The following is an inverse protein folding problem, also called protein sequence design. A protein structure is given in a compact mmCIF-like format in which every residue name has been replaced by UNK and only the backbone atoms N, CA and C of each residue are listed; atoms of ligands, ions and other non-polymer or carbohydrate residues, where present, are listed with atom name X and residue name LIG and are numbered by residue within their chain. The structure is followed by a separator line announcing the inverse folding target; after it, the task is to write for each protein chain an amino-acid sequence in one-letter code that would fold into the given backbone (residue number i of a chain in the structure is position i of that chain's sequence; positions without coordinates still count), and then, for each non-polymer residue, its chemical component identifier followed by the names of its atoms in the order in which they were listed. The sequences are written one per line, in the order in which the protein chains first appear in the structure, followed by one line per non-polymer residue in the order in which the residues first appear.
data_IF_215258214526
#
_entry.id   IF_215258214526
#
_cell.length_a   1.000
_cell.length_b   1.000
_cell.length_c   1.000
_cell.angle_alpha   90.00
_cell.angle_beta   90.00
_cell.angle_gamma   90.00
#
_symmetry.space_group_name_H-M   'P 1'
#
loop_
_entity.id
_entity.type
_entity.pdbx_description
1 polymer ?
#
# COMPACT_ATOMS: atom_id res chain seq x y z
N UNK A 1 35.78 -57.18 -30.85
CA UNK A 1 36.12 -56.80 -29.58
C UNK A 1 36.00 -55.68 -29.21
N UNK A 2 34.56 -56.02 -28.01
CA UNK A 2 34.08 -55.02 -26.83
C UNK A 2 33.48 -53.99 -27.71
N UNK A 3 32.38 -53.47 -26.94
CA UNK A 3 30.87 -52.59 -27.06
C UNK A 3 31.72 -51.28 -26.23
N UNK A 4 31.97 -50.42 -26.80
CA UNK A 4 31.84 -48.80 -26.10
C UNK A 4 30.12 -48.67 -25.85
N UNK A 5 30.09 -48.54 -23.96
CA UNK A 5 28.65 -48.10 -23.58
C UNK A 5 28.52 -46.67 -23.83
N UNK A 6 27.57 -45.90 -24.63
CA UNK A 6 27.07 -44.72 -24.65
C UNK A 6 25.86 -44.48 -23.17
N UNK A 7 26.73 -43.90 -22.11
CA UNK A 7 26.43 -43.88 -20.61
C UNK A 7 25.41 -42.37 -21.33
N UNK A 8 23.95 -42.38 -21.15
CA UNK A 8 22.79 -41.56 -20.87
C UNK A 8 23.15 -40.37 -19.81
N UNK A 9 23.39 -39.09 -19.78
CA UNK A 9 23.06 -38.22 -18.33
C UNK A 9 22.20 -38.00 -18.76
N UNK A 10 21.32 -38.24 -17.87
CA UNK A 10 19.85 -37.36 -17.34
C UNK A 10 19.98 -36.15 -16.50
N UNK A 11 19.91 -35.06 -17.13
CA UNK A 11 19.89 -33.90 -16.45
C UNK A 11 18.55 -33.45 -15.33
N UNK A 12 18.74 -34.08 -14.39
CA UNK A 12 17.59 -33.77 -13.58
C UNK A 12 17.50 -32.85 -13.05
N UNK A 13 16.42 -31.57 -13.88
CA UNK A 13 16.10 -30.12 -13.56
C UNK A 13 15.14 -30.26 -12.09
N UNK A 14 16.40 -30.05 -11.08
CA UNK A 14 15.61 -30.01 -9.63
C UNK A 14 15.41 -28.25 -9.71
N UNK A 15 14.08 -27.79 -10.04
CA UNK A 15 13.10 -27.23 -9.57
C UNK A 15 13.27 -26.31 -8.69
N UNK A 16 14.03 -25.77 -7.80
CA UNK A 16 14.37 -24.63 -6.53
C UNK A 16 13.02 -24.10 -6.89
N UNK A 17 12.18 -24.39 -5.77
CA UNK A 17 10.73 -23.85 -5.21
C UNK A 17 11.59 -22.98 -4.19
N UNK A 18 11.95 -21.88 -5.03
CA UNK A 18 12.34 -20.64 -3.84
C UNK A 18 11.48 -19.85 -3.41
N UNK A 19 10.78 -20.33 -1.79
CA UNK A 19 10.15 -19.60 -1.50
C UNK A 19 10.48 -18.19 -0.93
N UNK A 20 9.69 -17.05 -1.66
CA UNK A 20 9.70 -15.55 -1.44
C UNK A 20 9.55 -15.46 -0.12
N UNK A 21 10.72 -14.92 0.93
CA UNK A 21 9.90 -14.94 2.36
C UNK A 21 9.76 -13.41 1.99
N UNK A 22 8.18 -12.76 2.91
CA UNK A 22 7.87 -11.59 2.50
C UNK A 22 8.92 -10.87 3.59
N UNK A 23 8.81 -9.54 3.13
CA UNK A 23 9.88 -8.35 3.88
C UNK A 23 9.47 -8.27 4.87
N UNK A 24 9.39 -8.75 6.28
CA UNK A 24 9.09 -8.15 6.96
C UNK A 24 9.84 -7.11 8.08
N UNK A 25 8.75 -6.32 8.07
CA UNK A 25 9.41 -4.75 8.27
C UNK A 25 9.36 -5.25 10.03
N UNK A 26 10.72 -4.62 10.38
CA UNK A 26 10.99 -4.56 11.50
C UNK A 26 9.41 -4.32 12.89
N UNK A 27 9.51 -5.00 13.83
CA UNK A 27 8.65 -4.51 14.64
C UNK A 27 8.85 -3.44 15.26
N UNK A 28 7.82 -2.59 15.65
CA UNK A 28 8.17 -0.93 16.10
C UNK A 28 7.18 -0.80 17.56
N UNK A 29 7.46 0.09 18.41
CA UNK A 29 6.54 0.55 19.55
C UNK A 29 5.12 1.03 18.92
N UNK A 30 5.02 1.31 17.45
CA UNK A 30 3.60 1.58 17.31
C UNK A 30 2.50 0.09 17.05
N UNK A 31 3.38 -0.98 17.29
CA UNK A 31 2.62 -2.47 17.13
C UNK A 31 2.72 -2.98 18.22
N UNK A 32 3.11 -2.65 19.35
CA UNK A 32 3.17 -3.05 20.56
C UNK A 32 1.39 -3.66 20.83
N UNK A 33 1.47 -5.22 21.47
CA UNK A 33 0.41 -5.57 21.68
C UNK A 33 -0.86 -5.73 20.53
N UNK A 34 -0.49 -5.56 19.38
CA UNK A 34 -0.96 -5.48 18.11
C UNK A 34 -1.40 -7.00 17.72
N UNK A 35 -2.44 -7.64 17.04
CA UNK A 35 -3.11 -9.15 17.11
C UNK A 35 -4.19 -8.87 15.99
N UNK A 36 -4.15 -10.13 15.30
CA UNK A 36 -5.49 -9.98 14.40
C UNK A 36 -7.00 -10.95 14.84
N UNK A 37 -8.00 -10.94 14.43
CA UNK A 37 -9.17 -11.82 14.36
C UNK A 37 -9.94 -11.75 13.30
N UNK A 38 -9.54 -12.45 12.39
CA UNK A 38 -10.52 -12.61 11.32
C UNK A 38 -11.51 -13.61 10.78
N UNK A 39 -12.76 -13.76 10.32
CA UNK A 39 -13.19 -15.23 9.96
C UNK A 39 -13.15 -16.50 11.39
N UNK A 40 -13.31 -15.66 12.15
CA UNK A 40 -13.80 -16.28 14.01
C UNK A 40 -12.11 -17.03 14.16
N UNK A 41 -11.13 -17.16 12.95
CA UNK A 41 -10.14 -17.13 13.49
C UNK A 41 -9.06 -15.93 14.52
N UNK A 42 -8.48 -16.44 15.58
CA UNK A 42 -7.08 -15.13 16.04
C UNK A 42 -5.89 -16.13 16.09
N UNK A 43 -5.31 -15.36 16.65
CA UNK A 43 -3.44 -15.81 16.58
C UNK A 43 -3.62 -16.93 17.45
N UNK A 44 -2.95 -18.08 17.36
CA UNK A 44 -3.00 -19.11 18.21
C UNK A 44 -2.06 -18.64 19.64
N UNK A 45 -2.83 -20.03 20.57
CA UNK A 45 -2.03 -19.75 21.61
C UNK A 45 -0.56 -20.46 22.16
N UNK A 46 0.31 -21.10 20.58
CA UNK A 46 1.32 -21.90 20.40
C UNK A 46 1.86 -20.58 19.61
N UNK A 47 3.18 -19.90 20.23
CA UNK A 47 3.77 -19.45 19.43
C UNK A 47 3.59 -18.27 18.37
N UNK A 48 1.80 -17.59 18.66
CA UNK A 48 0.87 -16.17 17.99
C UNK A 48 1.20 -16.55 16.84
N UNK A 49 0.75 -17.80 16.48
CA UNK A 49 0.85 -17.96 14.32
C UNK A 49 -0.26 -18.64 14.46
N UNK A 50 -1.06 -18.49 13.19
CA UNK A 50 -1.94 -19.23 12.63
C UNK A 50 -1.26 -19.05 11.12
N UNK A 51 -2.23 -20.31 10.08
CA UNK A 51 -1.51 -20.55 8.89
C UNK A 51 -2.76 -21.72 8.45
N UNK A 52 -3.22 -21.19 7.92
CA UNK A 52 -4.86 -22.09 7.50
C UNK A 52 -5.43 -21.67 6.38
N UNK A 53 -6.09 -22.35 5.23
CA UNK A 53 -7.22 -22.21 4.70
C UNK A 53 -8.70 -22.04 4.82
N UNK A 54 -9.40 -21.11 5.14
CA UNK A 54 -11.16 -21.73 5.21
C UNK A 54 -11.95 -21.04 4.38
N UNK A 55 -12.64 -22.52 4.30
CA UNK A 55 -13.34 -22.37 3.32
C UNK A 55 -14.97 -21.20 4.20
N UNK A 56 -14.55 -19.96 3.20
CA UNK A 56 -15.96 -19.36 3.47
C UNK A 56 -16.81 -19.23 1.92
N UNK A 57 -18.04 -19.59 2.06
CA UNK A 57 -18.91 -19.57 1.45
C UNK A 57 -20.14 -18.42 1.23
N UNK A 58 -19.85 -17.52 2.53
CA UNK A 58 -20.98 -16.25 2.41
C UNK A 58 -20.79 -15.47 1.43
N UNK A 59 -21.45 -15.13 0.49
CA UNK A 59 -21.18 -14.14 -0.29
C UNK A 59 -21.06 -12.41 0.71
N UNK A 60 -21.25 -12.43 2.08
CA UNK A 60 -20.87 -11.63 2.90
C UNK A 60 -20.07 -10.76 2.87
N UNK A 61 -19.54 -9.71 3.31
CA UNK A 61 -18.23 -8.69 3.51
C UNK A 61 -17.93 -9.55 4.78
N UNK A 62 -16.43 -9.67 5.20
CA UNK A 62 -16.47 -10.65 6.46
C UNK A 62 -15.46 -9.40 7.20
N UNK A 63 -15.55 -9.29 8.62
CA UNK A 63 -15.06 -8.03 9.04
C UNK A 63 -13.33 -8.68 9.73
N UNK A 64 -12.40 -8.04 9.55
CA UNK A 64 -10.62 -8.00 9.64
C UNK A 64 -10.92 -7.35 10.97
N UNK A 65 -10.32 -7.74 12.58
CA UNK A 65 -10.17 -6.64 13.44
C UNK A 65 -9.02 -6.75 13.69
N UNK A 66 -7.97 -5.82 13.77
CA UNK A 66 -6.99 -5.72 14.89
C UNK A 66 -6.92 -4.66 16.28
N UNK A 67 -6.11 -4.62 16.94
CA UNK A 67 -5.94 -4.10 17.98
C UNK A 67 -6.39 -2.35 17.81
N UNK A 68 -5.24 -2.40 16.72
CA UNK A 68 -5.07 -0.83 16.34
C UNK A 68 -6.03 -0.36 15.01
N UNK A 69 -6.03 -1.29 14.27
CA UNK A 69 -6.91 -1.08 12.45
C UNK A 69 -7.96 -2.28 12.84
N UNK A 70 -9.26 -1.82 12.15
CA UNK A 70 -10.29 -2.76 11.42
C UNK A 70 -10.23 -2.41 10.28
N UNK A 71 -10.91 -3.33 9.59
CA UNK A 71 -11.74 -3.10 8.09
C UNK A 71 -12.56 -4.61 7.95
N UNK A 72 -13.43 -4.37 6.46
CA UNK A 72 -13.85 -5.55 5.98
C UNK A 72 -13.63 -6.20 4.70
N UNK A 73 -13.65 -6.86 4.19
CA UNK A 73 -13.19 -7.81 3.03
C UNK A 73 -14.57 -8.58 2.44
N UNK A 74 -14.54 -8.23 1.30
CA UNK A 74 -15.16 -9.05 0.00
C UNK A 74 -14.64 -10.54 -0.14
N UNK A 75 -15.32 -11.48 0.19
CA UNK A 75 -14.86 -12.43 -0.55
C UNK A 75 -14.75 -13.16 -1.70
N UNK A 76 -15.89 -12.43 -2.55
CA UNK A 76 -15.40 -12.31 -4.35
C UNK A 76 -14.88 -11.49 -4.65
N UNK A 77 -13.97 -10.36 -4.66
CA UNK A 77 -13.40 -9.52 -5.17
C UNK A 77 -12.00 -8.97 -4.05
N UNK A 78 -12.14 -9.64 -2.91
CA UNK A 78 -11.04 -8.75 -2.35
C UNK A 78 -11.14 -7.35 -1.98
N UNK A 79 -11.98 -6.79 -2.26
CA UNK A 79 -12.22 -4.99 -2.28
C UNK A 79 -12.04 -5.35 -0.24
N UNK A 80 -11.55 -4.18 -0.58
CA UNK A 80 -11.46 -3.58 1.39
C UNK A 80 -12.79 -2.23 1.57
N UNK A 81 -13.13 -2.43 2.65
CA UNK A 81 -14.09 -1.53 3.33
C UNK A 81 -14.22 -1.08 4.46
N UNK A 82 -14.59 -0.12 4.48
CA UNK A 82 -14.83 0.65 6.19
C UNK A 82 -13.18 0.32 7.33
N UNK A 83 -12.31 1.11 5.86
CA UNK A 83 -10.91 0.99 6.77
C UNK A 83 -10.67 1.91 7.83
N UNK A 84 -10.39 1.46 8.99
CA UNK A 84 -10.71 3.04 10.27
C UNK A 84 -9.08 2.35 11.24
N UNK A 85 -8.40 3.49 11.48
CA UNK A 85 -7.88 3.01 13.11
C UNK A 85 -9.19 3.24 13.90
N UNK A 86 -9.14 2.24 15.49
CA UNK A 86 -9.76 2.16 16.22
C UNK A 86 -9.85 3.06 17.28
N UNK A 87 -8.67 3.62 17.22
CA UNK A 87 -8.34 4.97 18.64
C UNK A 87 -7.34 4.91 19.50
N UNK A 88 -6.65 3.80 19.71
CA UNK A 88 -6.02 3.23 20.96
C UNK A 88 -4.54 4.76 20.94
N UNK A 89 -5.81 5.42 22.43
CA UNK A 89 -4.59 6.74 22.79
C UNK A 89 -3.64 6.54 23.76
N UNK A 90 -3.29 5.07 23.91
CA UNK A 90 -2.27 4.65 24.89
C UNK A 90 -1.19 4.17 24.17
N UNK A 91 -1.21 4.44 23.32
CA UNK A 91 -0.49 3.70 22.47
C UNK A 91 0.76 5.30 21.86
N UNK A 92 2.37 5.10 21.73
CA UNK A 92 2.61 6.17 21.11
C UNK A 92 2.82 6.86 20.15
N UNK A 93 1.91 6.16 19.04
CA UNK A 93 1.79 5.86 17.45
C UNK A 93 0.84 6.92 17.49
N UNK A 94 -0.17 6.56 18.18
CA UNK A 94 -1.79 6.89 18.07
C UNK A 94 -1.55 8.45 17.42
N UNK A 95 -2.40 8.58 15.94
CA UNK A 95 -2.82 9.84 15.50
C UNK A 95 -4.01 10.37 15.68
N UNK A 96 -5.07 9.66 16.09
CA UNK A 96 -6.08 9.69 16.17
C UNK A 96 -6.70 10.89 17.62
N UNK A 97 -6.01 10.03 18.56
CA UNK A 97 -6.31 11.05 20.05
C UNK A 97 -7.17 10.21 20.50
N UNK A 98 -7.00 8.69 20.47
CA UNK A 98 -7.82 8.13 21.06
C UNK A 98 -8.95 7.56 20.60
N UNK A 99 -9.14 8.15 19.02
CA UNK A 99 -10.62 8.07 18.52
C UNK A 99 -10.74 7.23 17.54
N UNK A 100 -11.96 6.60 17.13
CA UNK A 100 -12.61 5.79 16.19
C UNK A 100 -12.39 6.37 14.54
N UNK A 101 -11.15 6.24 13.58
CA UNK A 101 -11.24 6.83 12.51
C UNK A 101 -11.15 6.48 11.50
N UNK A 102 -12.16 6.51 10.66
CA UNK A 102 -12.15 5.94 9.08
C UNK A 102 -11.18 6.59 8.13
N UNK A 103 -10.91 5.98 7.17
CA UNK A 103 -9.93 6.68 6.82
C UNK A 103 -10.28 6.29 5.12
N UNK A 104 -11.03 4.97 4.72
CA UNK A 104 -11.21 4.30 3.07
C UNK A 104 -12.30 4.01 3.43
N UNK A 105 -13.52 4.37 2.83
CA UNK A 105 -14.79 3.79 2.55
C UNK A 105 -14.76 2.60 2.15
N UNK A 106 -14.06 2.70 0.47
CA UNK A 106 -13.69 1.44 0.02
C UNK A 106 -12.37 1.61 -0.49
N UNK A 107 -11.79 0.22 -1.12
CA UNK A 107 -10.76 0.09 -1.86
C UNK A 107 -11.11 -1.16 -2.93
N UNK A 108 -11.72 -0.71 -4.32
CA UNK A 108 -12.18 -1.99 -4.59
C UNK A 108 -11.14 -2.34 -6.03
N UNK A 109 -10.93 -3.02 -6.42
CA UNK A 109 -10.10 -4.10 -7.45
C UNK A 109 -11.16 -4.15 -8.62
N UNK A 110 -10.94 -3.75 -9.70
CA UNK A 110 -11.51 -4.06 -11.27
C UNK A 110 -10.63 -5.48 -11.74
N UNK A 111 -11.59 -6.92 -11.94
CA UNK A 111 -10.91 -8.21 -11.67
C UNK A 111 -10.74 -8.21 -13.52
N UNK A 112 -11.91 -7.40 -14.07
CA UNK A 112 -11.82 -7.59 -15.80
C UNK A 112 -12.63 -9.38 -16.03
N UNK A 113 -13.56 -9.25 -15.43
CA UNK A 113 -14.16 -10.28 -15.48
C UNK A 113 -13.43 -12.00 -14.70
N UNK A 114 -12.16 -12.01 -14.31
CA UNK A 114 -11.55 -12.52 -13.79
C UNK A 114 -12.21 -12.98 -12.42
N UNK A 115 -12.52 -14.31 -11.80
CA UNK A 115 -12.79 -14.57 -10.51
C UNK A 115 -12.23 -14.90 -9.50
N UNK A 116 -12.39 -15.18 -7.39
CA UNK A 116 -11.73 -15.67 -7.07
C UNK A 116 -12.66 -16.98 -6.07
N UNK A 117 -11.98 -18.29 -6.98
CA UNK A 117 -12.77 -19.44 -6.23
C UNK A 117 -11.96 -19.80 -5.09
N UNK A 118 -11.05 -20.19 -5.00
CA UNK A 118 -10.38 -21.01 -3.60
C UNK A 118 -10.78 -20.83 -2.52
N UNK A 119 -10.64 -21.35 -1.57
CA UNK A 119 -10.53 -21.36 -0.28
C UNK A 119 -9.65 -20.06 0.19
N UNK A 120 -10.29 -18.90 1.12
CA UNK A 120 -9.23 -17.75 1.58
C UNK A 120 -8.09 -18.61 2.28
N UNK A 121 -6.85 -18.31 2.20
CA UNK A 121 -5.68 -18.80 3.04
C UNK A 121 -5.40 -17.19 3.99
N UNK A 122 -5.25 -17.72 5.18
CA UNK A 122 -5.43 -16.76 6.26
C UNK A 122 -3.90 -16.99 7.02
N UNK A 123 -2.78 -15.97 7.15
CA UNK A 123 -2.04 -16.29 7.67
C UNK A 123 -1.62 -15.16 8.78
N UNK A 124 -1.76 -15.26 9.99
CA UNK A 124 -1.52 -14.89 11.41
C UNK A 124 -0.16 -14.95 11.58
N UNK A 125 0.51 -13.74 11.93
CA UNK A 125 1.76 -14.02 12.55
C UNK A 125 2.42 -12.77 13.20
N UNK A 126 2.47 -12.36 14.61
CA UNK A 126 2.69 -11.39 15.75
C UNK A 126 1.72 -10.64 15.28
N UNK A 127 2.02 -9.37 14.58
CA UNK A 127 1.45 -8.12 14.21
C UNK A 127 1.02 -8.40 12.59
N UNK A 128 1.03 -9.30 11.92
CA UNK A 128 1.18 -9.31 10.85
C UNK A 128 -0.25 -10.31 10.37
N UNK A 129 -0.90 -9.65 9.78
CA UNK A 129 -2.34 -10.49 8.58
C UNK A 129 -1.66 -10.50 6.97
N UNK A 130 -1.65 -11.52 6.83
CA UNK A 130 -1.97 -11.81 5.75
C UNK A 130 -3.26 -12.78 4.90
N UNK A 131 -4.16 -12.36 3.98
CA UNK A 131 -5.09 -13.03 3.36
C UNK A 131 -4.64 -13.19 1.93
N UNK A 132 -4.89 -14.35 1.38
CA UNK A 132 -5.01 -14.61 0.00
C UNK A 132 -5.97 -15.49 -0.40
N UNK A 133 -6.25 -15.38 -1.67
CA UNK A 133 -7.44 -16.14 -2.38
C UNK A 133 -7.05 -16.04 -4.01
N UNK A 134 -7.32 -17.05 -4.93
CA UNK A 134 -7.09 -17.68 -6.29
C UNK A 134 -8.39 -17.93 -7.17
N UNK A 135 -8.45 -17.61 -8.14
CA UNK A 135 -8.65 -18.69 -9.26
C UNK A 135 -8.49 -18.71 -10.83
N UNK A 136 -8.93 -18.99 -11.77
CA UNK A 136 -8.22 -19.16 -13.19
C UNK A 136 -7.78 -17.70 -13.41
N UNK A 137 -6.64 -17.78 -13.48
CA UNK A 137 -6.09 -16.77 -14.29
C UNK A 137 -5.37 -15.34 -13.26
N UNK A 138 -5.83 -15.52 -11.81
CA UNK A 138 -6.00 -14.24 -10.95
C UNK A 138 -5.46 -15.11 -9.17
N UNK A 139 -4.54 -14.33 -8.87
CA UNK A 139 -4.50 -14.01 -7.44
C UNK A 139 -4.41 -12.92 -6.90
N UNK A 140 -5.27 -12.69 -5.77
CA UNK A 140 -4.91 -11.29 -5.05
C UNK A 140 -4.48 -11.31 -3.34
N UNK A 141 -3.69 -10.91 -3.12
CA UNK A 141 -2.97 -10.88 -1.42
C UNK A 141 -3.11 -9.43 -1.41
N UNK A 142 -3.63 -9.86 0.44
CA UNK A 142 -3.85 -8.77 1.20
C UNK A 142 -3.02 -8.75 2.54
N UNK A 143 -1.75 -7.59 2.63
CA UNK A 143 -0.85 -7.49 3.61
C UNK A 143 -1.17 -6.43 4.57
N UNK A 144 -1.54 -6.70 5.98
CA UNK A 144 -1.61 -6.00 6.85
C UNK A 144 -1.12 -5.94 8.09
N UNK A 145 0.01 -4.66 8.72
CA UNK A 145 -0.14 -4.96 10.24
C UNK A 145 -0.65 -3.95 10.51
N UNK A 146 -0.83 -4.26 12.00
CA UNK A 146 -1.76 -3.93 13.35
C UNK A 146 -0.55 -3.54 13.86
N UNK A 147 -0.68 -1.63 13.59
CA UNK A 147 -0.07 -0.48 14.13
C UNK A 147 -0.78 0.67 14.22
N UNK A 148 -0.48 1.41 15.48
CA UNK A 148 -0.95 2.63 15.11
C UNK A 148 -0.42 3.77 13.90
N UNK A 149 0.93 3.50 13.32
CA UNK A 149 1.07 3.77 12.57
C UNK A 149 2.42 3.12 11.63
N UNK A 150 2.56 4.06 10.48
CA UNK A 150 3.80 3.20 9.51
C UNK A 150 2.96 2.52 8.11
N UNK A 151 4.01 1.80 7.48
CA UNK A 151 3.73 1.05 6.52
C UNK A 151 2.68 -0.48 6.90
N UNK A 152 1.46 -0.04 6.88
CA UNK A 152 0.28 -1.20 7.19
C UNK A 152 -0.53 -1.79 6.40
N UNK A 153 -0.49 -1.56 5.42
CA UNK A 153 -1.86 -1.80 4.22
C UNK A 153 -1.07 -1.93 2.98
N UNK A 154 -1.31 -3.38 2.34
CA UNK A 154 -0.50 -3.61 0.92
C UNK A 154 -1.99 -4.63 0.21
N UNK A 155 -2.50 -4.74 -0.75
CA UNK A 155 -2.99 -5.47 -1.92
C UNK A 155 -2.36 -5.74 -2.65
N UNK A 156 -2.06 -6.62 -3.07
CA UNK A 156 -0.80 -7.20 -4.67
C UNK A 156 -2.01 -8.31 -5.45
N UNK A 157 -2.19 -7.72 -6.52
CA UNK A 157 -2.68 -8.72 -7.44
C UNK A 157 -1.85 -9.43 -8.40
N UNK A 158 -2.07 -10.42 -9.18
CA UNK A 158 -1.04 -11.08 -9.62
C UNK A 158 -2.34 -11.69 -10.72
N UNK A 159 -1.88 -11.13 -12.22
CA UNK A 159 -3.02 -11.69 -13.57
C UNK A 159 -1.67 -12.80 -14.39
N UNK A 160 -2.34 -13.82 -14.75
CA UNK A 160 -2.16 -14.33 -15.55
C UNK A 160 -1.34 -14.38 -17.22
N UNK A 161 -2.98 -13.18 -17.54
CA UNK A 161 -2.70 -12.16 -18.62
C UNK A 161 -1.64 -11.06 -18.62
N UNK A 162 -1.15 -11.12 -17.21
CA UNK A 162 0.25 -9.68 -17.24
C UNK A 162 -0.65 -8.32 -17.09
N UNK A 163 -1.93 -8.79 -17.46
CA UNK A 163 -2.44 -6.94 -17.37
C UNK A 163 -2.71 -6.81 -16.41
N UNK A 164 -2.60 -5.05 -15.93
CA UNK A 164 -3.21 -4.34 -14.59
C UNK A 164 -4.09 -4.87 -14.09
N UNK A 165 -4.23 -4.38 -13.08
CA UNK A 165 -5.63 -4.37 -11.86
C UNK A 165 -6.15 -3.13 -11.69
N UNK A 166 -7.48 -2.55 -11.89
CA UNK A 166 -7.40 -1.09 -11.52
C UNK A 166 -8.07 -0.98 -10.77
N UNK A 167 -7.40 -0.13 -9.30
CA UNK A 167 -8.26 0.06 -8.35
C UNK A 167 -8.72 1.24 -7.90
N UNK A 168 -9.61 1.44 -7.14
CA UNK A 168 -10.43 2.78 -7.00
C UNK A 168 -10.31 2.59 -5.27
N UNK A 169 -10.17 3.65 -5.11
CA UNK A 169 -10.12 4.42 -3.83
C UNK A 169 -11.23 5.00 -3.50
N UNK A 170 -11.90 5.22 -2.13
CA UNK A 170 -12.84 6.21 -2.16
C UNK A 170 -12.77 6.56 -0.63
N UNK A 171 -12.16 7.99 0.16
CA UNK A 171 -12.02 8.02 1.20
C UNK A 171 -13.44 7.93 1.91
N UNK A 172 -13.19 7.58 3.16
CA UNK A 172 -14.40 8.19 4.20
C UNK A 172 -15.11 9.39 4.25
N UNK A 173 -16.23 9.82 4.91
CA UNK A 173 -16.49 11.01 5.03
C UNK A 173 -15.70 11.46 6.25
N UNK A 174 -15.77 13.03 5.74
CA UNK A 174 -14.49 13.59 6.07
C UNK A 174 -12.54 13.14 6.46
N UNK A 175 -12.18 12.48 5.88
CA UNK A 175 -11.45 12.53 5.23
C UNK A 175 -10.79 12.88 4.53
N UNK A 176 -9.91 13.78 3.52
CA UNK A 176 -9.63 14.85 2.22
C UNK A 176 -8.35 14.21 2.22
N UNK A 177 -7.69 13.96 0.24
CA UNK A 177 -6.41 14.47 -0.08
C UNK A 177 -6.16 15.74 0.10
N UNK A 178 -5.11 16.04 0.03
CA UNK A 178 -4.22 17.25 0.08
C UNK A 178 -3.14 17.33 -0.61
N UNK A 179 -2.48 18.15 -1.54
CA UNK A 179 -1.41 18.23 -1.83
C UNK A 179 -0.58 19.21 -0.40
N UNK A 180 0.74 18.50 -0.02
CA UNK A 180 1.24 18.43 1.35
C UNK A 180 2.01 19.78 0.84
N UNK A 181 1.73 21.25 1.54
CA UNK A 181 2.50 22.21 1.24
C UNK A 181 3.97 22.09 1.92
N UNK A 182 4.04 21.31 3.03
CA UNK A 182 5.45 21.21 3.42
C UNK A 182 6.65 20.72 2.46
N UNK A 183 5.84 19.91 1.52
CA UNK A 183 6.63 18.88 -0.12
C UNK A 183 6.57 20.17 -1.15
N UNK A 184 5.72 21.14 -1.05
CA UNK A 184 5.71 22.47 -1.88
C UNK A 184 6.91 22.85 -1.67
N UNK A 185 6.83 23.33 -0.37
CA UNK A 185 7.89 24.67 0.13
C UNK A 185 9.52 24.02 -0.28
N UNK A 186 9.63 22.76 -0.55
CA UNK A 186 11.04 22.05 -0.97
C UNK A 186 11.03 20.89 -2.28
N UNK A 187 9.94 21.86 -3.18
CA UNK A 187 10.10 20.89 -4.77
C UNK A 187 11.12 21.62 -5.78
N UNK A 188 12.16 19.94 -5.88
CA UNK A 188 13.55 20.02 -6.92
C UNK A 188 14.56 19.96 -5.81
N UNK A 189 14.44 19.96 -4.23
CA UNK A 189 15.44 20.70 -3.16
C UNK A 189 16.03 18.80 -3.17
N UNK A 190 17.22 18.70 -3.33
CA UNK A 190 17.86 17.25 -2.43
C UNK A 190 17.65 16.97 -1.37
N UNK A 191 17.04 16.01 -0.74
CA UNK A 191 17.27 16.10 0.91
C UNK A 191 17.52 14.43 1.30
N UNK A 192 18.06 14.17 2.89
CA UNK A 192 18.50 13.01 2.83
C UNK A 192 19.99 12.95 3.10
N UNK A 193 20.43 11.71 4.17
CA UNK A 193 21.74 11.44 4.66
C UNK A 193 22.73 11.12 3.06
N UNK A 194 23.73 12.05 3.00
CA UNK A 194 24.69 12.20 1.75
C UNK A 194 24.19 12.75 0.88
N UNK A 195 23.42 13.80 1.19
CA UNK A 195 23.73 15.07 0.08
C UNK A 195 24.54 15.74 0.06
N UNK A 196 25.87 15.65 -1.00
CA UNK A 196 26.71 16.84 -1.43
C UNK A 196 25.80 18.10 -1.51
N UNK A 197 24.86 18.24 -2.01
CA UNK A 197 23.81 19.77 -2.14
C UNK A 197 22.33 19.64 -1.87
N UNK A 198 21.83 20.17 -1.71
CA UNK A 198 20.45 20.72 -1.98
C UNK A 198 19.92 20.64 -3.14
N UNK A 199 20.52 21.52 -4.52
CA UNK A 199 20.38 22.39 -5.01
C UNK A 199 20.77 21.38 -6.62
N UNK A 200 22.26 20.50 -6.23
CA UNK A 200 22.48 19.31 -7.41
C UNK A 200 22.06 18.13 -7.47
N UNK A 201 22.01 17.88 -5.77
CA UNK A 201 22.86 16.31 -5.50
C UNK A 201 24.04 15.66 -6.00
N UNK A 202 24.70 14.35 -6.18
CA UNK A 202 24.77 13.15 -5.06
C UNK A 202 25.96 13.13 -4.13
N UNK A 203 26.27 12.76 -3.08
CA UNK A 203 26.40 11.37 -3.42
C UNK A 203 25.61 10.40 -1.70
N UNK A 204 24.84 9.12 -2.12
CA UNK A 204 24.52 8.09 -1.12
C UNK A 204 23.11 8.40 -1.67
N UNK A 205 22.59 6.42 -1.16
CA UNK A 205 21.20 6.26 -2.20
C UNK A 205 20.20 6.75 -1.26
N UNK A 206 20.54 8.03 -0.05
CA UNK A 206 19.07 8.24 0.82
C UNK A 206 19.05 9.50 0.40
N UNK A 207 20.06 9.70 -0.86
CA UNK A 207 19.96 11.70 -1.30
C UNK A 207 19.11 11.93 -2.43
N UNK A 208 17.45 12.21 -1.82
CA UNK A 208 16.13 12.32 -2.57
C UNK A 208 15.67 13.33 -3.17
N UNK A 209 16.12 13.80 -4.40
CA UNK A 209 14.71 14.91 -5.11
C UNK A 209 13.17 15.01 -4.21
N UNK A 210 13.12 15.62 -3.67
CA UNK A 210 11.41 15.96 -3.36
C UNK A 210 10.88 16.45 -4.50
N UNK A 211 9.99 15.45 -4.48
CA UNK A 211 8.73 15.67 -5.73
C UNK A 211 6.94 15.85 -4.70
N UNK A 212 6.40 16.18 -5.76
CA UNK A 212 5.01 16.78 -4.98
C UNK A 212 4.38 15.84 -4.05
N UNK A 213 3.79 15.73 -3.70
CA UNK A 213 3.40 15.02 -2.50
C UNK A 213 2.07 15.48 -1.86
N UNK A 214 0.71 14.22 -2.41
CA UNK A 214 -0.39 13.85 -1.76
C UNK A 214 -0.63 13.26 -0.39
N UNK A 215 -0.92 14.02 0.15
CA UNK A 215 -1.43 12.86 1.47
C UNK A 215 -2.95 12.99 1.68
N UNK A 216 -3.63 11.90 3.01
CA UNK A 216 -4.71 11.84 2.85
C UNK A 216 -4.50 12.49 4.93
N UNK A 217 -5.53 13.31 4.52
CA UNK A 217 -5.82 13.99 6.20
C UNK A 217 -7.10 14.44 6.64
N UNK A 218 -7.38 14.47 8.26
CA UNK A 218 -8.70 14.69 8.56
C UNK A 218 -8.63 16.28 9.37
N UNK A 219 -9.87 17.12 9.11
CA UNK A 219 -9.62 17.93 10.30
C UNK A 219 -10.39 17.70 11.73
N UNK A 220 -10.57 16.74 11.94
CA UNK A 220 -10.79 16.06 13.22
C UNK A 220 -9.70 15.74 13.73
N UNK A 221 -8.53 15.16 13.29
CA UNK A 221 -7.14 14.60 13.25
C UNK A 221 -6.36 15.52 13.05
N UNK A 222 -5.92 16.29 13.87
CA UNK A 222 -4.71 16.99 13.62
C UNK A 222 -3.32 16.11 13.10
N UNK A 223 -3.37 14.77 13.86
CA UNK A 223 -1.79 14.24 13.97
C UNK A 223 -1.82 13.26 12.51
N UNK A 224 -3.48 12.96 11.59
CA UNK A 224 -3.66 12.01 11.08
C UNK A 224 -3.18 12.10 9.91
N UNK A 225 -1.80 11.27 9.53
CA UNK A 225 -1.44 11.69 8.07
C UNK A 225 -0.77 10.21 7.55
N UNK A 226 -1.27 10.22 6.43
CA UNK A 226 -1.27 8.86 5.44
C UNK A 226 -0.92 9.28 4.09
N UNK A 227 -0.92 8.20 3.12
CA UNK A 227 -0.99 8.52 1.46
C UNK A 227 -1.02 7.17 1.18
N UNK A 228 -1.15 6.93 -0.02
CA UNK A 228 -1.41 6.04 -0.68
C UNK A 228 0.33 5.33 -1.24
N UNK A 229 0.46 4.02 -1.32
CA UNK A 229 1.85 3.90 -1.27
C UNK A 229 1.28 2.67 -3.02
N UNK A 230 2.11 3.05 -3.62
CA UNK A 230 2.63 2.43 -5.22
C UNK A 230 3.82 1.91 -4.95
N UNK A 231 3.59 0.51 -5.44
CA UNK A 231 4.96 -0.10 -6.59
C UNK A 231 4.57 -0.97 -7.29
N UNK A 232 5.40 -0.83 -8.65
CA UNK A 232 4.50 -0.90 -9.86
C UNK A 232 3.48 -0.51 -10.41
N UNK A 233 2.97 0.46 -10.00
CA UNK A 233 1.54 1.34 -10.16
C UNK A 233 1.63 2.17 -10.58
N UNK A 234 0.48 2.96 -11.58
CA UNK A 234 0.23 4.29 -12.04
C UNK A 234 -0.90 4.58 -11.75
N UNK A 235 -1.13 5.76 -11.34
CA UNK A 235 -1.88 6.65 -11.03
C UNK A 235 -2.81 6.79 -12.05
N UNK A 236 -3.75 7.14 -12.49
CA UNK A 236 -5.11 7.11 -13.46
C UNK A 236 -5.68 8.88 -13.41
N UNK A 237 -5.09 9.53 -14.52
CA UNK A 237 -5.60 10.98 -14.66
C UNK A 237 -6.92 10.50 -14.75
N UNK A 238 -7.58 12.18 -13.90
CA UNK A 238 -8.78 12.01 -13.51
C UNK A 238 -9.22 13.87 -13.85
N UNK A 239 -9.23 14.09 -15.11
CA UNK A 239 -9.57 15.43 -15.09
C UNK A 239 -10.27 16.19 -14.89
N UNK A 240 -11.20 16.13 -14.43
CA UNK A 240 -12.27 16.66 -13.80
C UNK A 240 -11.92 16.68 -12.22
N UNK A 241 -11.02 16.57 -11.47
CA UNK A 241 -10.67 16.77 -10.39
C UNK A 241 -9.23 17.83 -9.99
N UNK A 242 -9.36 18.97 -9.12
CA UNK A 242 -8.50 19.75 -8.22
C UNK A 242 -8.05 20.72 -9.51
N UNK A 243 -7.82 21.69 -8.76
CA UNK A 243 -6.54 22.41 -9.39
C UNK A 243 -5.32 21.67 -9.96
N UNK A 244 -4.81 22.09 -11.65
CA UNK A 244 -4.02 21.83 -11.85
C UNK A 244 -2.76 22.64 -10.58
N UNK A 245 -2.20 22.21 -10.21
CA UNK A 245 -1.07 22.78 -9.48
C UNK A 245 0.39 22.77 -10.32
N UNK A 246 0.39 23.78 -10.48
CA UNK A 246 1.38 24.22 -11.42
C UNK A 246 2.68 24.29 -10.62
N UNK A 247 3.66 23.58 -10.84
CA UNK A 247 5.11 23.21 -10.39
C UNK A 247 5.57 24.89 -11.00
N UNK A 248 6.62 25.64 -10.88
CA UNK A 248 7.50 26.88 -11.22
C UNK A 248 8.53 25.22 -11.58
N UNK A 249 8.75 24.05 -12.05
CA UNK A 249 10.03 23.77 -11.99
C UNK A 249 9.69 22.71 -13.47
N UNK A 250 8.45 22.42 -14.28
CA UNK A 250 8.05 21.80 -15.30
C UNK A 250 7.69 20.50 -14.90
N UNK A 251 8.02 19.83 -13.83
CA UNK A 251 7.88 18.35 -13.41
C UNK A 251 6.19 18.08 -13.68
N UNK A 252 6.25 16.99 -14.35
CA UNK A 252 4.34 16.72 -14.87
C UNK A 252 3.68 16.39 -13.62
N UNK A 253 2.87 17.28 -13.16
CA UNK A 253 1.84 17.24 -12.47
C UNK A 253 0.73 16.27 -12.78
N UNK A 254 0.49 15.27 -12.74
CA UNK A 254 -0.73 14.68 -13.51
C UNK A 254 -2.12 15.08 -12.25
N UNK A 255 -3.10 15.27 -13.32
CA UNK A 255 -4.43 15.46 -12.65
C UNK A 255 -5.26 14.37 -12.33
N UNK A 256 -4.54 13.64 -11.13
CA UNK A 256 -4.92 12.20 -11.10
C UNK A 256 -5.28 12.27 -9.33
N UNK A 257 -5.65 12.97 -8.33
CA UNK A 257 -6.11 12.99 -7.53
C UNK A 257 -7.42 13.71 -7.63
N UNK A 258 -8.86 13.55 -6.99
CA UNK A 258 -10.14 13.95 -6.41
C UNK A 258 -10.09 13.91 -4.68
N UNK A 259 -10.64 15.06 -4.29
CA UNK A 259 -10.43 15.13 -2.84
C UNK A 259 -10.99 13.78 -1.99
N UNK A 260 -11.69 12.57 -2.55
CA UNK A 260 -12.14 11.67 -1.89
C UNK A 260 -11.94 10.53 -2.63
N UNK A 261 -11.51 10.64 -4.08
CA UNK A 261 -11.23 9.47 -4.87
C UNK A 261 -9.71 9.56 -5.82
N UNK A 262 -9.13 8.30 -5.94
CA UNK A 262 -7.52 8.01 -6.40
C UNK A 262 -7.87 6.82 -7.36
N UNK A 263 -7.58 6.75 -8.17
CA UNK A 263 -7.48 5.27 -9.47
C UNK A 263 -5.98 5.30 -9.81
N UNK A 264 -5.91 3.80 -9.59
CA UNK A 264 -4.07 3.34 -10.08
C UNK A 264 -5.13 1.72 -11.00
N UNK A 265 -3.95 2.09 -11.82
CA UNK A 265 -3.67 0.82 -12.42
C UNK A 265 -2.42 -0.09 -11.76
N UNK A 266 -2.48 -1.37 -11.23
CA UNK A 266 -1.49 -1.98 -10.21
C UNK A 266 -0.92 -2.78 -12.00
N UNK A 267 0.41 -3.11 -11.94
CA UNK A 267 1.07 -4.29 -12.55
C UNK A 267 0.58 -5.35 -12.08
N UNK A 268 0.77 -6.56 -12.65
CA UNK A 268 0.28 -7.90 -12.19
C UNK A 268 1.68 -8.27 -11.46
N UNK A 269 1.80 -8.53 -10.37
CA UNK A 269 2.87 -8.61 -9.41
C UNK A 269 3.32 -7.03 -8.55
N UNK A 270 2.19 -5.91 -8.60
CA UNK A 270 2.82 -4.71 -8.57
C UNK A 270 1.91 -4.71 -6.73
N UNK A 271 2.40 -3.58 -6.56
CA UNK A 271 1.40 -3.07 -4.46
C UNK A 271 0.68 -1.91 -4.56
N UNK A 272 -0.69 -1.99 -4.20
CA UNK A 272 -0.86 -1.04 -4.20
C UNK A 272 -1.85 -0.75 -2.41
N UNK A 273 -0.86 0.21 -1.51
CA UNK A 273 -0.76 0.06 -0.18
C UNK A 273 -1.10 1.14 0.42
N UNK A 274 -0.47 1.28 1.61
CA UNK A 274 -0.76 3.01 2.37
C UNK A 274 -0.05 3.10 3.61
N UNK A 275 0.87 3.87 3.75
CA UNK A 275 1.77 4.33 4.85
C UNK A 275 1.01 5.59 5.41
N UNK A 276 1.71 5.32 7.09
CA UNK A 276 0.95 6.58 7.66
C UNK A 276 2.22 7.08 8.97
N UNK A 277 1.87 8.15 9.17
CA UNK A 277 2.58 8.92 9.91
C UNK A 277 4.11 9.52 9.43
N UNK A 278 5.25 9.26 10.25
CA UNK A 278 6.71 9.38 9.64
C UNK A 278 6.86 8.79 8.05
N UNK A 279 6.31 7.69 7.75
CA UNK A 279 6.13 7.01 6.48
C UNK A 279 5.48 7.84 5.38
N UNK A 280 4.39 8.31 5.92
CA UNK A 280 3.72 9.20 4.82
C UNK A 280 4.27 10.79 3.87
N UNK A 281 5.60 10.94 5.22
CA UNK A 281 6.04 12.19 5.02
C UNK A 281 7.31 11.71 4.82
N UNK A 282 7.84 11.29 4.97
CA UNK A 282 9.67 10.81 4.28
C UNK A 282 10.20 11.07 2.59
N UNK A 283 10.56 11.72 2.30
CA UNK A 283 10.96 11.80 1.14
C UNK A 283 11.85 10.54 0.42
N UNK A 284 11.27 9.46 0.31
CA UNK A 284 11.81 8.24 -0.36
C UNK A 284 11.91 8.01 -1.82
N UNK A 285 12.83 7.32 -2.49
CA UNK A 285 12.91 7.15 -3.69
C UNK A 285 11.71 7.07 -4.32
N UNK A 286 11.45 7.15 -5.77
CA UNK A 286 10.17 6.67 -6.70
C UNK A 286 10.22 4.95 -6.07
N UNK A 287 8.86 3.97 -6.19
CA UNK A 287 9.38 2.44 -6.22
C UNK A 287 10.09 2.43 -7.36
N UNK A 288 10.85 1.58 -6.29
CA UNK A 288 11.91 0.38 -7.68
C UNK A 288 10.61 -0.69 -8.15
N UNK A 289 11.13 -0.11 -9.86
CA UNK A 289 10.19 -1.06 -10.96
C UNK A 289 11.27 -2.66 -10.75
N UNK A 290 10.62 -3.11 -9.73
CA UNK A 290 10.67 -4.82 -9.12
C UNK A 290 9.41 -5.52 -9.14
N UNK A 291 10.15 -6.47 -10.46
CA UNK A 291 8.25 -7.03 -11.08
C UNK A 291 8.47 -8.81 -10.16
N UNK A 292 10.12 -8.95 -9.69
CA UNK A 292 10.27 -10.24 -8.76
C UNK A 292 11.79 -9.89 -8.20
N UNK A 293 11.60 -10.93 -6.95
CA UNK A 293 12.96 -10.77 -6.25
C UNK A 293 13.37 -9.87 -5.10
N UNK A 294 12.17 -8.86 -4.87
CA UNK A 294 12.64 -7.56 -4.39
C UNK A 294 12.81 -7.33 -3.14
N UNK A 295 14.26 -8.22 -3.01
CA UNK A 295 15.14 -7.90 -1.35
C UNK A 295 14.20 -6.38 -0.85
N UNK A 296 14.00 -6.84 0.22
CA UNK A 296 13.81 -5.24 1.39
C UNK A 296 14.83 -4.72 1.35
N UNK A 297 16.39 -4.40 0.86
CA UNK A 297 17.51 -3.79 0.77
C UNK A 297 17.05 -2.56 1.07
N UNK A 298 16.35 -1.55 0.76
CA UNK A 298 15.42 -0.54 1.33
C UNK A 298 15.51 0.13 2.65
N UNK A 299 15.88 -0.87 3.19
CA UNK A 299 16.17 -0.21 4.89
C UNK A 299 17.03 0.96 5.16
N UNK A 300 16.64 2.10 4.65
CA UNK A 300 17.19 3.35 4.46
C UNK A 300 17.37 3.57 6.03
N UNK A 301 17.29 2.78 7.15
CA UNK A 301 17.98 3.47 8.21
C UNK A 301 17.20 4.73 9.26
N UNK A 302 16.30 5.37 8.70
CA UNK A 302 16.11 6.85 9.37
C UNK A 302 17.07 7.63 8.47
N UNK A 303 17.94 7.37 7.67
CA UNK A 303 18.38 8.30 6.41
C UNK A 303 18.01 9.05 5.53
N UNK A 304 16.57 9.04 5.28
CA UNK A 304 15.42 9.55 4.57
C UNK A 304 15.10 10.64 5.33
N UNK A 305 14.75 12.25 4.65
CA UNK A 305 14.49 13.02 5.30
C UNK A 305 13.47 12.98 5.80
N UNK A 306 12.57 13.10 6.64
CA UNK A 306 10.51 13.23 6.58
C UNK A 306 10.68 14.96 7.16
N UNK A 307 9.97 15.39 6.16
CA UNK A 307 9.39 16.82 6.08
C UNK A 307 8.38 16.93 6.99
N UNK A 308 7.55 16.30 7.12
CA UNK A 308 6.54 16.30 8.03
C UNK A 308 4.78 16.89 7.30
N UNK A 309 4.39 17.60 7.39
CA UNK A 309 2.96 17.84 7.51
C UNK A 309 2.08 18.82 8.65
N UNK A 310 1.10 20.01 7.45
CA UNK A 310 0.51 21.09 8.52
C UNK A 310 -0.78 20.08 9.40
N UNK A 311 -0.28 20.65 11.13
CA UNK A 311 -1.11 19.96 11.59
C UNK A 311 -2.93 20.82 11.27
N UNK A 312 -3.04 21.62 10.72
CA UNK A 312 -4.46 22.30 10.03
C UNK A 312 -4.20 22.25 8.81
N UNK A 313 -4.92 21.65 7.79
CA UNK A 313 -4.65 21.22 6.51
C UNK A 313 -5.26 22.86 5.73
N UNK A 314 -4.58 23.47 5.31
CA UNK A 314 -5.42 24.87 4.83
C UNK A 314 -6.32 24.37 3.73
N UNK A 315 -7.72 25.05 3.75
CA UNK A 315 -8.05 24.77 2.42
C UNK A 315 -8.01 24.36 0.81
N UNK A 316 -7.24 25.60 0.57
CA UNK A 316 -6.60 26.04 -0.77
C UNK A 316 -5.64 25.19 -1.14
N UNK A 317 -5.18 23.96 -0.47
CA UNK A 317 -4.18 22.85 -1.07
C UNK A 317 -5.13 21.48 -0.77
N UNK A 318 -6.45 21.52 -0.61
CA UNK A 318 -7.21 20.61 -0.57
C UNK A 318 -7.72 20.19 -1.99
N UNK A 319 -7.82 18.86 -2.35
CA UNK A 319 -7.86 18.53 -3.67
C UNK A 319 -9.52 18.43 -3.62
N UNK A 320 -10.29 18.25 -5.05
CA UNK A 320 -11.65 18.29 -5.09
C UNK A 320 -11.85 17.94 -6.38
N UNK A 321 -12.94 17.21 -7.13
CA UNK A 321 -14.71 17.35 -6.16
C UNK A 321 -13.86 16.11 -5.16
N UNK A 322 -14.73 16.04 -4.20
CA UNK A 322 -14.97 14.67 -3.75
C UNK A 322 -15.19 13.13 -4.43
N UNK A 323 -15.58 13.26 -5.20
CA UNK A 323 -16.02 11.97 -6.08
C UNK A 323 -15.54 12.49 -7.59
N UNK A 324 -15.68 10.94 -8.66
CA UNK A 324 -15.09 11.30 -9.60
C UNK A 324 -15.37 9.55 -10.69
N UNK A 325 -16.13 9.78 -11.82
CA UNK A 325 -16.41 8.76 -12.42
C UNK A 325 -15.13 8.57 -13.70
N UNK A 326 -14.34 9.99 -13.57
CA UNK A 326 -13.26 10.12 -14.66
C UNK A 326 -12.03 9.19 -14.23
N UNK A 327 -11.59 8.17 -15.13
CA UNK A 327 -10.66 7.44 -15.36
C UNK A 327 -11.41 5.92 -15.19
N UNK A 328 -12.44 5.50 -14.97
CA UNK A 328 -12.93 4.41 -14.53
C UNK A 328 -12.86 3.56 -16.21
N UNK A 329 -13.29 4.23 -17.31
CA UNK A 329 -13.20 3.87 -18.41
C UNK A 329 -11.88 3.97 -19.18
N UNK A 330 -10.75 4.54 -18.96
CA UNK A 330 -9.87 4.70 -19.76
C UNK A 330 -8.98 2.98 -20.02
N UNK A 331 -8.17 3.42 -20.45
CA UNK A 331 -7.51 1.78 -20.81
C UNK A 331 -6.37 1.55 -20.28
N UNK A 332 -6.09 0.75 -19.75
CA UNK A 332 -5.38 0.26 -18.49
C UNK A 332 -3.59 0.48 -19.19
N UNK A 333 -3.12 0.83 -17.82
CA UNK A 333 -1.63 1.50 -18.30
C UNK A 333 -0.80 -0.17 -18.45
N UNK A 334 0.15 0.57 -19.62
CA UNK A 334 1.19 -1.03 -19.31
C UNK A 334 2.59 -1.06 -19.07
N UNK A 335 2.93 -1.47 -18.56
CA UNK A 335 4.35 -1.64 -17.39
C UNK A 335 5.14 -2.29 -18.14
#
# INVERSE_FOLDING_TARGET
MAPSKNTSFALALTSLLALAAPAAAASSKFCEGGSWTVLGVSQGPRDGRFGGDIDYKSADVFKVQGKFLEFKVDPATFAVYDWAFVGKGDNVGDMTGGRYTPVWASRVPDHRGLSLTSAISVELRDEVLKLSRSGPGLSVSISAKDCAQGGIFQAEPERADNASTRFVHTLAPGAFHYDNPTFRADLGKYLGGGCASEQTGPPGDACVRVSPRVNIGRDDRAALVLRDSSQVARRVAQPGCGPDFANALGLSETKDYCGGVAVWDVASGGRMGAVTGGDATEVANPPTNCLSDCKAENQVQGKLAVLGFPATVPEEVRLTSRTSESGLDKPLAVF
#
